data_IF_490968772645
#
_entry.id   IF_490968772645
#
_cell.length_a   1.000
_cell.length_b   1.000
_cell.length_c   1.000
_cell.angle_alpha   90.00
_cell.angle_beta   90.00
_cell.angle_gamma   90.00
#
_symmetry.space_group_name_H-M   'P 1'
#
loop_
_entity.id
_entity.type
_entity.pdbx_description
1 polymer ?
#
# COMPACT_ATOMS: atom_id res chain seq x y z
N UNK A 1 4.61 11.05 3.94
CA UNK A 1 3.22 11.07 3.00
C UNK A 1 3.48 10.55 1.83
N UNK A 2 2.52 10.48 1.27
CA UNK A 2 2.14 9.89 -0.05
C UNK A 2 2.63 10.98 -1.14
N UNK A 3 2.55 12.42 -0.99
CA UNK A 3 2.70 13.74 -1.47
C UNK A 3 3.94 13.49 -2.11
N UNK A 4 4.94 12.94 -1.26
CA UNK A 4 6.61 12.91 -1.36
C UNK A 4 6.80 12.24 -2.70
N UNK A 5 5.98 10.60 -2.88
CA UNK A 5 6.24 10.35 -3.94
C UNK A 5 5.37 10.83 -5.12
N UNK A 6 4.13 11.34 -4.58
CA UNK A 6 3.32 11.53 -5.72
C UNK A 6 3.92 13.09 -6.79
N UNK A 7 4.64 13.35 -6.47
CA UNK A 7 4.53 14.74 -6.77
C UNK A 7 5.59 14.39 -7.95
N UNK A 8 6.23 13.51 -8.41
CA UNK A 8 6.42 13.49 -9.60
C UNK A 8 5.71 12.29 -11.01
N UNK A 9 4.37 11.98 -10.62
CA UNK A 9 3.50 11.50 -10.96
C UNK A 9 3.31 11.85 -12.70
N UNK A 10 3.16 12.88 -13.13
CA UNK A 10 3.14 13.86 -14.42
C UNK A 10 4.24 13.39 -14.99
N UNK A 11 5.66 12.89 -14.50
CA UNK A 11 6.45 12.48 -15.58
C UNK A 11 7.25 11.45 -15.25
N UNK A 12 6.40 10.57 -14.95
CA UNK A 12 6.85 9.00 -15.12
C UNK A 12 6.11 8.20 -16.25
N UNK A 13 6.86 7.31 -16.89
CA UNK A 13 6.59 6.58 -18.26
C UNK A 13 5.98 5.80 -17.88
N UNK A 14 4.75 5.42 -17.17
CA UNK A 14 3.95 4.25 -17.05
C UNK A 14 2.54 4.42 -16.96
N UNK A 15 1.92 3.80 -17.54
CA UNK A 15 0.43 4.07 -16.89
C UNK A 15 -0.19 3.39 -15.49
N UNK A 16 0.22 2.70 -15.05
CA UNK A 16 0.38 2.98 -13.66
C UNK A 16 1.72 3.42 -12.39
N UNK A 17 1.40 4.50 -11.52
CA UNK A 17 2.39 4.28 -10.44
C UNK A 17 1.86 4.69 -9.10
N UNK A 18 1.29 3.26 -8.61
CA UNK A 18 0.93 3.53 -7.10
C UNK A 18 1.73 4.23 -5.86
N UNK A 19 1.37 5.12 -5.11
CA UNK A 19 2.05 5.55 -3.82
C UNK A 19 1.59 4.72 -3.03
N UNK A 20 2.49 4.70 -1.91
CA UNK A 20 2.28 4.16 -0.63
C UNK A 20 2.89 5.31 0.24
N UNK A 21 2.17 5.75 1.64
CA UNK A 21 2.77 6.42 2.23
C UNK A 21 2.67 6.77 3.67
N UNK A 22 3.02 7.19 4.77
CA UNK A 22 3.12 7.22 6.31
C UNK A 22 2.41 8.77 6.34
N UNK A 23 0.78 9.07 5.62
CA UNK A 23 0.13 9.83 5.83
C UNK A 23 -0.60 10.06 7.42
N UNK A 24 -1.10 10.86 8.60
CA UNK A 24 -1.54 10.85 9.31
C UNK A 24 -0.46 10.67 10.66
N UNK A 25 -0.44 11.47 11.76
CA UNK A 25 -0.27 12.08 13.31
C UNK A 25 1.21 10.23 13.87
N UNK A 26 2.23 10.75 14.15
CA UNK A 26 3.20 9.63 14.59
C UNK A 26 2.48 9.24 15.92
N UNK A 27 2.75 7.89 16.02
CA UNK A 27 2.91 6.79 17.44
C UNK A 27 3.80 6.65 18.24
N UNK A 28 3.95 6.47 19.10
CA UNK A 28 5.10 5.55 19.92
C UNK A 28 4.89 4.32 19.81
N UNK A 29 5.79 3.32 18.73
CA UNK A 29 5.86 1.84 18.89
C UNK A 29 7.07 1.46 18.18
N UNK A 30 7.18 0.21 17.80
CA UNK A 30 8.42 -0.46 17.26
C UNK A 30 8.41 -0.04 15.79
N UNK A 31 9.34 -0.29 15.06
CA UNK A 31 9.48 -0.21 13.21
C UNK A 31 8.80 -0.78 12.94
N UNK A 32 8.73 -1.99 12.76
CA UNK A 32 7.82 -3.58 12.39
C UNK A 32 6.33 -2.94 12.41
N UNK A 33 5.66 -2.36 13.87
CA UNK A 33 4.39 -2.15 13.92
C UNK A 33 4.00 -0.80 13.28
N UNK A 34 5.06 0.20 13.34
CA UNK A 34 4.48 1.42 12.74
C UNK A 34 4.72 1.21 11.41
N UNK A 35 5.66 0.44 10.55
CA UNK A 35 5.45 0.50 8.65
C UNK A 35 4.26 -0.15 8.64
N UNK A 36 3.45 -1.04 9.45
CA UNK A 36 2.71 -2.21 9.29
C UNK A 36 1.10 -1.22 9.27
N UNK A 37 1.10 -0.14 10.13
CA UNK A 37 0.23 0.53 10.71
C UNK A 37 -0.05 1.88 9.64
N UNK A 38 1.37 2.70 9.06
CA UNK A 38 1.30 3.27 8.52
C UNK A 38 1.27 2.76 6.85
N UNK A 39 1.36 1.19 6.29
CA UNK A 39 0.64 0.83 5.47
C UNK A 39 2.15 0.99 4.69
N UNK A 40 2.84 0.63 4.53
CA UNK A 40 4.39 0.98 3.69
C UNK A 40 5.40 0.15 4.36
N UNK A 41 5.04 -1.26 4.85
CA UNK A 41 5.93 -2.59 5.08
C UNK A 41 5.72 -3.16 3.59
N UNK A 42 6.77 -4.24 3.45
CA UNK A 42 6.96 -4.83 2.19
C UNK A 42 5.06 -5.83 2.33
N UNK A 43 4.39 -6.46 2.96
CA UNK A 43 3.07 -6.93 2.26
C UNK A 43 2.25 -5.62 2.01
N UNK A 44 1.82 -4.83 2.40
CA UNK A 44 1.04 -3.77 1.22
C UNK A 44 1.82 -3.16 0.30
N UNK A 45 3.05 -3.43 0.09
CA UNK A 45 3.78 -3.38 -1.73
C UNK A 45 3.62 -4.02 -2.27
N UNK A 46 3.37 -5.29 -1.89
CA UNK A 46 3.55 -6.40 -2.78
C UNK A 46 1.66 -6.57 -3.10
N UNK A 47 0.81 -6.18 -2.18
CA UNK A 47 -0.48 -6.09 -2.37
C UNK A 47 -0.72 -4.82 -3.40
N UNK A 48 -0.53 -3.94 -3.25
CA UNK A 48 -0.61 -2.74 -4.24
C UNK A 48 0.37 -3.43 -5.71
N UNK A 49 1.28 -4.04 -6.03
CA UNK A 49 1.41 -4.10 -6.62
C UNK A 49 0.80 -5.17 -7.51
N UNK A 50 0.34 -6.73 -7.07
CA UNK A 50 -0.89 -7.27 -7.09
C UNK A 50 -2.15 -6.71 -7.87
N UNK A 51 -2.25 -6.17 -6.54
CA UNK A 51 -3.67 -5.13 -7.25
C UNK A 51 -3.54 -4.13 -9.04
N UNK A 52 -2.48 -3.61 -8.81
CA UNK A 52 -2.57 -3.21 -10.19
C UNK A 52 -1.89 -4.03 -11.47
N UNK A 53 -1.37 -4.83 -11.46
CA UNK A 53 -1.56 -6.32 -12.08
C UNK A 53 -2.81 -7.17 -12.30
N UNK A 54 -3.52 -7.03 -11.66
CA UNK A 54 -5.14 -7.74 -11.52
C UNK A 54 -5.95 -7.07 -12.48
N UNK A 55 -5.85 -5.43 -12.16
CA UNK A 55 -6.53 -4.57 -13.27
C UNK A 55 -6.06 -4.13 -14.63
N UNK A 56 -4.69 -4.82 -15.00
CA UNK A 56 -4.23 -4.72 -16.32
C UNK A 56 -4.62 -6.54 -16.67
N UNK A 57 -5.39 -7.01 -15.94
CA UNK A 57 -5.81 -8.60 -16.21
C UNK A 57 -4.41 -9.94 -16.56
N UNK A 58 -3.52 -8.95 -15.62
CA UNK A 58 -2.26 -9.73 -15.99
C UNK A 58 -2.33 -10.80 -14.96
N UNK A 59 -2.69 -10.93 -13.88
CA UNK A 59 -3.14 -11.76 -12.72
C UNK A 59 -4.46 -11.63 -12.37
N UNK A 60 -5.10 -13.04 -11.30
CA UNK A 60 -6.47 -13.25 -11.46
C UNK A 60 -6.83 -12.27 -10.28
N UNK A 61 -7.66 -11.56 -10.07
CA UNK A 61 -7.96 -11.15 -8.64
C UNK A 61 -7.93 -12.00 -6.89
N UNK A 62 -8.23 -13.25 -7.39
CA UNK A 62 -7.74 -13.92 -5.95
C UNK A 62 -6.43 -13.99 -5.87
N UNK A 63 -5.48 -13.91 -6.40
CA UNK A 63 -4.30 -13.60 -5.99
C UNK A 63 -3.90 -12.25 -5.29
N UNK A 64 -4.76 -11.30 -5.04
CA UNK A 64 -4.84 -9.95 -4.23
C UNK A 64 -5.20 -10.58 -3.13
N UNK A 65 -6.67 -11.41 -3.02
CA UNK A 65 -7.01 -11.75 -2.25
C UNK A 65 -5.97 -12.79 -1.34
N UNK A 66 -5.67 -13.58 -1.68
CA UNK A 66 -4.27 -14.51 -1.12
C UNK A 66 -3.69 -13.76 -0.26
N UNK A 67 -3.09 -12.85 -1.04
CA UNK A 67 -2.23 -12.28 -0.63
C UNK A 67 -2.45 -11.43 0.71
N UNK A 68 -3.21 -10.53 0.38
CA UNK A 68 -4.19 -9.76 1.71
C UNK A 68 -4.04 -11.00 2.74
N UNK A 69 -4.95 -12.06 2.93
CA UNK A 69 -5.04 -12.99 3.92
C UNK A 69 -3.51 -13.86 4.54
N UNK A 70 -2.49 -13.61 3.56
CA UNK A 70 -1.13 -14.24 3.98
C UNK A 70 -0.21 -13.10 4.93
N UNK A 71 -0.42 -12.03 4.16
CA UNK A 71 0.80 -10.90 5.01
C UNK A 71 -0.28 -10.18 6.22
N UNK A 72 -2.22 -10.76 6.10
CA UNK A 72 -2.52 -10.42 7.38
C UNK A 72 -3.04 -8.93 7.46
N UNK A 73 -3.05 -8.51 6.22
CA UNK A 73 -3.85 -7.01 6.04
C UNK A 73 -5.54 -7.05 6.53
N UNK A 74 -5.28 -6.08 7.52
CA UNK A 74 -6.78 -5.95 8.17
C UNK A 74 -7.26 -4.83 6.79
N UNK A 75 -8.27 -4.74 6.13
CA UNK A 75 -8.76 -4.01 5.27
C UNK A 75 -10.06 -3.41 5.57
N UNK A 76 -10.21 -3.51 6.56
CA UNK A 76 -11.21 -2.64 7.29
C UNK A 76 -10.87 -1.46 8.31
N UNK A 77 -9.37 -1.91 8.58
CA UNK A 77 -8.97 -0.64 9.83
C UNK A 77 -8.98 0.44 9.36
N UNK A 78 -9.15 1.77 10.12
CA UNK A 78 -8.91 3.28 9.98
C UNK A 78 -7.83 3.80 9.01
N UNK A 79 -8.26 4.29 8.02
CA UNK A 79 -6.97 5.03 7.27
C UNK A 79 -5.70 5.51 7.86
N UNK A 80 -4.94 5.66 8.04
CA UNK A 80 -4.14 6.08 8.58
C UNK A 80 -3.93 7.87 8.92
N UNK A 81 -4.33 8.10 8.21
CA UNK A 81 -4.75 9.69 7.73
C UNK A 81 -5.56 10.35 9.29
N UNK A 82 -6.60 9.38 9.30
CA UNK A 82 -7.73 9.48 10.50
C UNK A 82 -7.57 8.52 11.85
N UNK A 83 -6.45 8.14 11.51
CA UNK A 83 -6.14 7.26 12.79
C UNK A 83 -5.53 7.55 14.13
#
# INVERSE_FOLDING_TARGET
>A
MKNYSEQVRAFMPTESYKVLGTDGYGRSDSRENLRRHFEVNAGYVVVAALTELAKRGDVEKSVVTEAIAKFNIDTEKTNPLYA
#
